data_IF_566345592924
#
_entry.id   IF_566345592924
#
_cell.length_a   1.000
_cell.length_b   1.000
_cell.length_c   1.000
_cell.angle_alpha   90.00
_cell.angle_beta   90.00
_cell.angle_gamma   90.00
#
_symmetry.space_group_name_H-M   'P 1'
#
loop_
_entity.id
_entity.type
_entity.pdbx_description
1 polymer ?
#
# COMPACT_ATOMS: atom_id res chain seq x y z
N UNK A 1 -16.25 -18.64 -24.75
CA UNK A 1 -17.43 -18.44 -23.79
C UNK A 1 -16.70 -17.83 -22.18
N UNK A 2 -17.00 -16.94 -21.23
CA UNK A 2 -16.41 -17.17 -20.06
C UNK A 2 -17.25 -18.18 -19.16
N UNK A 3 -16.52 -18.89 -18.33
CA UNK A 3 -16.83 -20.10 -17.48
C UNK A 3 -17.76 -19.29 -16.52
N UNK A 4 -18.87 -20.06 -16.02
CA UNK A 4 -19.59 -19.39 -14.80
C UNK A 4 -18.82 -19.27 -13.80
N UNK A 5 -17.82 -20.13 -13.15
CA UNK A 5 -16.97 -20.24 -12.31
C UNK A 5 -15.73 -18.95 -12.12
N UNK A 6 -15.33 -18.20 -13.82
CA UNK A 6 -14.68 -16.77 -13.53
C UNK A 6 -15.41 -15.90 -12.87
N UNK A 7 -17.11 -15.55 -12.87
CA UNK A 7 -17.63 -14.71 -12.08
C UNK A 7 -17.45 -15.39 -10.93
N UNK A 8 -17.56 -15.66 -10.28
CA UNK A 8 -17.60 -16.22 -9.14
C UNK A 8 -15.68 -15.86 -8.32
N UNK A 9 -14.91 -16.67 -9.06
CA UNK A 9 -13.42 -16.18 -8.75
C UNK A 9 -13.32 -14.74 -8.32
N UNK A 10 -13.96 -14.15 -9.78
CA UNK A 10 -13.67 -12.27 -9.52
C UNK A 10 -14.23 -12.13 -8.65
N UNK A 11 -15.54 -12.50 -8.28
CA UNK A 11 -16.09 -11.87 -6.57
C UNK A 11 -15.32 -12.43 -5.62
N UNK A 12 -15.22 -13.40 -5.54
CA UNK A 12 -14.21 -14.26 -4.35
C UNK A 12 -13.19 -13.37 -4.10
N UNK A 13 -11.86 -13.04 -5.39
CA UNK A 13 -10.96 -12.17 -5.01
C UNK A 13 -11.42 -10.87 -4.36
N UNK A 14 -12.26 -10.09 -5.39
CA UNK A 14 -12.67 -9.27 -4.95
C UNK A 14 -13.31 -8.94 -3.06
N UNK A 15 -14.19 -10.18 -2.88
CA UNK A 15 -14.75 -9.97 -1.02
C UNK A 15 -13.14 -10.82 -0.31
N UNK A 16 -12.47 -11.44 -0.73
CA UNK A 16 -10.92 -11.11 0.17
C UNK A 16 -10.49 -10.32 -0.15
N UNK A 17 -10.41 -9.64 -0.88
CA UNK A 17 -9.28 -8.29 -0.73
C UNK A 17 -10.13 -7.14 0.30
N UNK A 18 -11.27 -7.39 0.02
CA UNK A 18 -11.75 -6.47 1.36
C UNK A 18 -11.94 -6.34 2.76
N UNK A 19 -12.22 -8.10 3.13
CA UNK A 19 -11.90 -8.49 4.14
C UNK A 19 -10.69 -8.18 5.01
N UNK A 20 -9.39 -8.26 3.96
CA UNK A 20 -8.14 -7.91 4.61
C UNK A 20 -8.13 -6.33 4.61
N UNK A 21 -8.66 -5.65 3.73
CA UNK A 21 -8.91 -4.13 4.22
C UNK A 21 -9.52 -3.99 5.15
N UNK A 22 -10.46 -4.60 6.12
CA UNK A 22 -11.32 -4.35 6.67
C UNK A 22 -10.51 -4.64 8.20
N UNK A 23 -9.71 -5.64 7.87
CA UNK A 23 -8.79 -5.86 9.27
C UNK A 23 -7.94 -4.83 9.46
N UNK A 24 -7.03 -4.53 8.62
CA UNK A 24 -6.30 -3.18 8.18
C UNK A 24 -7.43 -2.08 8.92
N UNK A 25 -8.24 -1.59 8.45
CA UNK A 25 -9.20 -0.65 9.19
C UNK A 25 -9.33 -0.87 10.53
N UNK A 26 -9.68 -1.75 11.21
CA UNK A 26 -9.86 -2.47 12.40
C UNK A 26 -8.51 -2.22 13.33
N UNK A 27 -7.12 -2.74 12.43
CA UNK A 27 -6.31 -1.95 13.47
C UNK A 27 -5.64 -0.91 13.81
N UNK A 28 -5.80 -0.35 12.42
CA UNK A 28 -6.34 1.23 12.61
C UNK A 28 -6.73 2.12 13.50
N UNK A 29 -8.39 1.55 13.98
CA UNK A 29 -9.55 1.87 15.01
C UNK A 29 -8.54 1.74 16.12
N UNK A 30 -8.31 0.48 16.18
CA UNK A 30 -7.81 -0.02 17.57
C UNK A 30 -6.37 0.88 18.34
N UNK A 31 -5.59 1.21 17.16
CA UNK A 31 -4.51 2.37 18.07
C UNK A 31 -4.65 3.60 17.39
N UNK A 32 -5.95 4.12 17.63
CA UNK A 32 -6.17 5.17 17.11
C UNK A 32 -5.98 6.32 17.65
N UNK A 33 -6.11 6.16 18.96
CA UNK A 33 -5.32 6.54 20.35
C UNK A 33 -3.87 6.79 20.19
N UNK A 34 -3.16 6.24 19.94
CA UNK A 34 -1.80 5.69 20.12
C UNK A 34 -0.94 6.98 19.45
N UNK A 35 -0.15 7.91 19.58
CA UNK A 35 0.89 9.17 19.27
C UNK A 35 1.79 8.48 18.29
N UNK A 36 1.92 7.31 18.88
CA UNK A 36 3.47 6.70 17.98
C UNK A 36 3.09 6.06 16.57
N UNK A 37 1.37 5.73 16.61
CA UNK A 37 1.02 4.77 15.55
C UNK A 37 1.13 5.17 14.26
N UNK A 38 1.48 4.64 12.98
CA UNK A 38 1.28 5.36 11.77
C UNK A 38 -0.07 4.22 10.88
N UNK A 39 -0.98 5.36 10.55
CA UNK A 39 -1.88 4.48 10.08
C UNK A 39 -1.62 3.97 8.74
N UNK A 40 -2.03 2.65 8.88
CA UNK A 40 -1.98 2.22 7.10
C UNK A 40 -2.67 1.84 6.33
N UNK A 41 -2.74 1.39 5.34
CA UNK A 41 -3.66 1.45 3.93
C UNK A 41 -3.39 -0.14 3.33
N UNK A 42 -4.47 -1.23 2.81
CA UNK A 42 -3.97 -2.10 2.07
C UNK A 42 -3.95 -1.07 0.61
N UNK A 43 -3.08 -1.73 0.03
CA UNK A 43 -2.93 -1.51 -1.42
C UNK A 43 -3.39 -2.68 -2.51
N UNK A 44 -4.44 -2.09 -3.47
CA UNK A 44 -5.41 -3.62 -4.34
C UNK A 44 -4.67 -3.33 -5.68
N UNK A 45 -4.85 -4.04 -6.49
CA UNK A 45 -4.19 -3.78 -7.57
C UNK A 45 -4.99 -5.19 -8.49
N UNK A 46 -5.15 -4.54 -9.84
CA UNK A 46 -5.73 -5.81 -10.56
C UNK A 46 -5.04 -6.92 -10.75
N UNK A 47 -5.48 -7.75 -10.92
CA UNK A 47 -4.79 -9.10 -11.26
C UNK A 47 -4.41 -9.78 -12.84
N UNK A 48 -3.04 -9.59 -13.18
CA UNK A 48 -2.75 -9.85 -14.40
C UNK A 48 -3.85 -10.98 -15.12
N UNK A 49 -4.43 -10.89 -16.12
CA UNK A 49 -5.17 -11.00 -17.18
C UNK A 49 -4.17 -12.20 -17.61
N UNK A 50 -4.29 -13.38 -17.81
CA UNK A 50 -3.29 -14.69 -18.34
C UNK A 50 -3.89 -14.36 -19.90
N UNK A 51 -2.79 -13.78 -20.53
CA UNK A 51 -2.96 -14.04 -22.02
C UNK A 51 -3.32 -15.05 -22.39
N UNK A 52 -4.32 -15.26 -23.03
CA UNK A 52 -4.65 -16.54 -23.86
C UNK A 52 -3.61 -16.15 -25.44
N UNK A 53 -2.82 -17.21 -25.45
CA UNK A 53 -1.70 -17.16 -26.76
C UNK A 53 -1.90 -16.13 -27.54
N UNK A 54 -1.02 -15.82 -28.65
CA UNK A 54 -1.22 -14.77 -29.40
C UNK A 54 -2.17 -15.14 -30.65
N UNK A 55 -2.18 -17.25 -30.59
CA UNK A 55 -3.04 -17.22 -31.82
C UNK A 55 -4.69 -16.96 -31.33
N UNK A 56 -5.10 -16.53 -30.01
CA UNK A 56 -6.62 -16.44 -29.69
C UNK A 56 -6.96 -14.97 -29.79
N UNK A 57 -5.60 -14.22 -30.18
CA UNK A 57 -5.62 -12.65 -30.51
C UNK A 57 -6.55 -11.94 -31.85
N UNK A 58 -6.90 -13.16 -32.70
CA UNK A 58 -7.38 -12.82 -33.88
C UNK A 58 -8.56 -12.60 -33.84
N UNK A 59 -9.37 -13.09 -32.64
CA UNK A 59 -10.46 -12.83 -32.51
C UNK A 59 -11.29 -11.94 -31.45
N UNK A 60 -10.71 -10.94 -31.19
CA UNK A 60 -11.24 -9.53 -30.66
C UNK A 60 -11.32 -9.78 -29.05
N UNK A 61 -11.08 -10.67 -28.65
CA UNK A 61 -11.59 -10.83 -27.33
C UNK A 61 -10.48 -10.20 -26.40
N UNK A 62 -11.32 -8.95 -26.26
CA UNK A 62 -10.63 -8.09 -25.04
C UNK A 62 -10.34 -8.77 -23.57
N UNK A 63 -9.26 -9.54 -23.37
CA UNK A 63 -8.62 -9.57 -21.91
C UNK A 63 -9.65 -9.70 -20.44
N UNK A 64 -10.92 -10.14 -20.47
CA UNK A 64 -11.55 -10.19 -19.04
C UNK A 64 -10.91 -9.97 -18.00
N UNK A 65 -10.95 -8.77 -17.33
CA UNK A 65 -10.17 -8.60 -16.27
C UNK A 65 -10.13 -10.07 -15.05
N UNK A 66 -9.47 -10.39 -14.70
CA UNK A 66 -8.89 -11.60 -13.15
C UNK A 66 -9.30 -11.29 -12.37
N UNK A 67 -9.60 -10.14 -11.90
CA UNK A 67 -10.17 -10.16 -10.57
C UNK A 67 -8.97 -8.86 -9.71
N UNK A 68 -9.43 -8.69 -8.27
CA UNK A 68 -8.19 -7.75 -7.43
C UNK A 68 -7.36 -8.64 -6.61
N UNK A 69 -6.16 -8.53 -6.11
CA UNK A 69 -5.01 -8.60 -5.34
C UNK A 69 -5.26 -8.23 -4.39
N UNK A 70 -4.70 -8.26 -3.18
CA UNK A 70 -3.88 -7.19 -2.00
C UNK A 70 -2.48 -7.37 -2.38
N UNK A 71 -1.84 -6.57 -2.84
CA UNK A 71 -0.47 -5.95 -2.73
C UNK A 71 0.45 -5.72 -2.33
N UNK A 72 0.25 -4.98 -0.87
CA UNK A 72 0.97 -4.87 -0.36
C UNK A 72 -0.08 -3.80 1.08
N UNK A 73 0.82 -3.77 2.28
CA UNK A 73 -0.08 -2.68 3.15
C UNK A 73 1.58 -1.37 3.68
N UNK A 74 0.69 -0.65 3.07
CA UNK A 74 1.30 0.83 2.87
C UNK A 74 1.00 1.81 4.38
N UNK A 75 2.56 2.35 4.81
CA UNK A 75 1.95 3.30 5.57
C UNK A 75 1.47 4.61 5.02
N UNK A 76 0.37 5.56 5.41
CA UNK A 76 -0.18 6.89 5.04
C UNK A 76 1.40 7.51 5.85
N UNK A 77 1.85 8.22 4.73
CA UNK A 77 2.86 9.17 5.35
C UNK A 77 2.87 10.59 4.70
N UNK A 78 3.31 11.93 5.13
CA UNK A 78 2.85 12.80 3.89
C UNK A 78 4.11 13.21 4.02
N UNK A 79 5.12 12.92 2.89
CA UNK A 79 6.85 13.29 2.51
C UNK A 79 7.17 14.32 2.63
N UNK A 80 6.30 15.78 2.52
CA UNK A 80 6.63 16.98 2.50
C UNK A 80 7.21 17.01 4.23
N UNK A 81 5.91 17.28 4.52
CA UNK A 81 6.26 17.13 6.16
C UNK A 81 7.05 16.36 7.01
N UNK A 82 7.70 15.39 6.46
CA UNK A 82 8.62 14.18 6.81
C UNK A 82 9.78 14.49 6.57
N UNK A 83 10.03 14.88 5.42
CA UNK A 83 11.36 16.32 4.59
C UNK A 83 11.96 17.07 5.28
N UNK A 84 10.64 18.18 5.61
CA UNK A 84 11.03 18.85 6.55
C UNK A 84 11.56 18.60 8.10
N UNK A 85 10.27 17.70 8.71
CA UNK A 85 11.12 17.10 10.15
C UNK A 85 12.77 16.82 9.99
N UNK A 86 12.67 15.85 9.26
CA UNK A 86 14.38 15.02 8.76
C UNK A 86 14.95 16.77 8.49
N UNK A 87 15.30 17.18 8.22
CA UNK A 87 15.93 18.40 7.44
C UNK A 87 16.04 19.37 8.79
N UNK A 88 14.99 19.75 9.89
CA UNK A 88 15.08 20.07 11.10
C UNK A 88 15.80 19.72 12.04
N UNK A 89 15.78 17.91 11.52
CA UNK A 89 16.42 17.58 13.12
C UNK A 89 17.59 17.34 12.82
N UNK A 90 18.62 17.37 11.74
CA UNK A 90 19.76 17.09 11.36
C UNK A 90 20.61 18.52 11.65
N UNK A 91 19.79 19.73 11.36
CA UNK A 91 19.89 21.08 11.74
C UNK A 91 20.31 21.09 13.08
N UNK A 92 19.25 20.62 13.59
CA UNK A 92 19.26 20.54 15.49
C UNK A 92 20.47 19.89 15.65
N UNK A 93 20.52 18.71 15.00
CA UNK A 93 22.19 17.66 15.83
C UNK A 93 23.06 18.04 15.42
N UNK A 94 23.55 18.49 13.96
CA UNK A 94 24.51 19.58 14.17
C UNK A 94 24.78 20.92 14.97
N UNK A 95 23.58 21.49 15.14
CA UNK A 95 23.90 23.12 16.37
C UNK A 95 24.41 22.09 17.44
N UNK A 96 24.02 21.00 17.88
CA UNK A 96 24.13 19.89 19.15
C UNK A 96 25.58 19.74 19.10
N UNK A 97 25.99 19.19 18.28
CA UNK A 97 27.52 18.75 18.40
C UNK A 97 28.73 19.81 18.24
N UNK A 98 28.32 21.07 17.74
CA UNK A 98 29.32 21.90 17.32
C UNK A 98 28.91 22.39 19.08
N UNK A 99 28.30 22.38 20.09
CA UNK A 99 27.79 22.99 21.37
C UNK A 99 28.73 21.88 21.94
N UNK A 100 28.18 20.79 21.75
CA UNK A 100 29.40 19.50 22.85
C UNK A 100 30.57 19.86 22.68
N UNK A 101 31.30 19.76 21.28
CA UNK A 101 32.56 19.90 21.21
C UNK A 101 33.00 21.52 21.55
N UNK A 102 32.03 22.22 21.68
CA UNK A 102 32.63 23.57 22.53
C UNK A 102 32.81 23.55 23.90
N UNK A 103 31.63 22.80 24.72
CA UNK A 103 31.76 22.36 25.72
C UNK A 103 33.29 21.45 26.61
N UNK A 104 34.25 21.07 25.65
CA UNK A 104 34.99 20.05 25.78
C UNK A 104 36.45 21.03 25.66
N UNK A 105 36.83 22.29 24.90
CA UNK A 105 37.31 22.97 24.86
C UNK A 105 37.53 23.72 26.54
#
# INVERSE_FOLDING_TARGET
MASTFFGIQVAYSGLSAQRRAMDVVGYNIAHANDPTYKRQRLVMSEMAVLAQSQEANVLNNSPFGAGVSSQSIERIRDAIVENRVRMASQAAANWEYRAQVMRQL
#
